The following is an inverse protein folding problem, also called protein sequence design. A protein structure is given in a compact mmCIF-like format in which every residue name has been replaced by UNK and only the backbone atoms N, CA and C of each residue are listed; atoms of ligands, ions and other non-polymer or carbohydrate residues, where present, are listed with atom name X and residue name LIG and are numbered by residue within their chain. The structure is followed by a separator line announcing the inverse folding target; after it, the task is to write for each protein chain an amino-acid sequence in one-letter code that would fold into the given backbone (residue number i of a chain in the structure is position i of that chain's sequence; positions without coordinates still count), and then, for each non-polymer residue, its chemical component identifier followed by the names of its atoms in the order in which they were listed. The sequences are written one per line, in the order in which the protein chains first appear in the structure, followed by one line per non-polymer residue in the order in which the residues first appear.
data_IF_475903920514
#
_entry.id   IF_475903920514
#
_cell.length_a   1.000
_cell.length_b   1.000
_cell.length_c   1.000
_cell.angle_alpha   90.00
_cell.angle_beta   90.00
_cell.angle_gamma   90.00
#
_symmetry.space_group_name_H-M   'P 1'
#
loop_
_entity.id
_entity.type
_entity.pdbx_description
1 polymer ?
#
# COMPACT_ATOMS: atom_id res chain seq x y z
N UNK A 1 43.56 -43.49 4.26
CA UNK A 1 43.14 -42.53 3.59
C UNK A 1 41.73 -42.13 3.60
N UNK A 2 40.98 -42.98 4.30
CA UNK A 2 39.35 -42.56 4.67
C UNK A 2 39.08 -41.97 5.44
N UNK A 3 39.74 -42.11 6.74
CA UNK A 3 39.56 -41.20 8.05
C UNK A 3 40.07 -39.94 7.95
N UNK A 4 40.74 -39.60 7.08
CA UNK A 4 40.95 -37.60 6.46
C UNK A 4 39.66 -37.19 5.34
N UNK A 5 38.91 -38.30 4.76
CA UNK A 5 38.00 -37.97 3.74
C UNK A 5 36.77 -37.66 5.09
N UNK A 6 36.54 -38.61 6.22
CA UNK A 6 35.26 -38.24 6.59
C UNK A 6 35.37 -36.74 7.71
N UNK A 7 36.43 -36.69 8.57
CA UNK A 7 37.04 -35.29 8.47
C UNK A 7 36.56 -33.99 8.27
N UNK A 8 37.15 -34.37 7.18
CA UNK A 8 36.74 -32.67 6.14
C UNK A 8 35.27 -32.65 5.98
N UNK A 9 34.82 -33.81 5.61
CA UNK A 9 32.99 -34.23 5.07
C UNK A 9 32.18 -33.13 6.93
N UNK A 10 32.89 -33.47 7.52
CA UNK A 10 32.16 -33.22 8.98
C UNK A 10 32.64 -31.54 9.23
N UNK A 11 33.53 -31.18 8.46
CA UNK A 11 33.95 -30.06 8.93
C UNK A 11 32.83 -29.03 7.73
N UNK A 12 32.97 -29.10 6.71
CA UNK A 12 31.86 -28.57 5.58
C UNK A 12 30.44 -28.41 6.30
N UNK A 13 29.87 -29.59 6.73
CA UNK A 13 28.39 -29.39 7.59
C UNK A 13 28.33 -28.31 8.36
N UNK A 14 29.45 -28.35 9.26
CA UNK A 14 29.31 -27.58 10.38
C UNK A 14 29.90 -26.35 9.94
N UNK A 15 30.65 -25.90 8.83
CA UNK A 15 30.48 -24.45 8.49
C UNK A 15 29.20 -23.82 7.55
N UNK A 16 28.60 -24.58 6.89
CA UNK A 16 27.26 -24.88 6.32
C UNK A 16 26.12 -24.50 7.13
N UNK A 17 26.09 -24.70 8.78
CA UNK A 17 25.22 -24.56 9.58
C UNK A 17 25.85 -22.83 10.24
N UNK A 18 26.90 -22.35 10.46
CA UNK A 18 26.90 -21.33 11.24
C UNK A 18 26.85 -19.47 10.32
N UNK A 19 26.11 -19.91 9.15
CA UNK A 19 26.06 -18.69 8.18
C UNK A 19 24.37 -18.52 8.24
N UNK A 20 24.17 -18.81 9.18
CA UNK A 20 22.58 -18.22 9.05
C UNK A 20 22.44 -17.33 10.50
N UNK A 21 23.11 -16.02 10.31
CA UNK A 21 23.57 -14.95 10.93
C UNK A 21 21.55 -14.59 10.91
N UNK A 22 21.15 -14.77 11.98
CA UNK A 22 19.49 -14.17 12.26
C UNK A 22 19.89 -12.36 12.15
N UNK A 23 18.98 -12.12 10.96
CA UNK A 23 19.09 -10.75 10.69
C UNK A 23 19.01 -9.78 11.88
N UNK A 24 20.15 -9.21 11.94
CA UNK A 24 19.92 -8.21 13.87
C UNK A 24 18.89 -7.40 13.38
N UNK A 25 18.10 -7.66 14.63
CA UNK A 25 16.84 -6.57 15.32
C UNK A 25 16.94 -5.67 14.54
N UNK A 26 16.03 -4.99 13.81
CA UNK A 26 16.12 -3.73 12.99
C UNK A 26 15.53 -2.71 14.31
N UNK A 27 16.58 -1.73 14.82
CA UNK A 27 16.54 -1.46 16.08
C UNK A 27 17.20 0.22 14.50
N UNK A 28 15.76 0.90 14.36
CA UNK A 28 15.81 1.06 13.29
C UNK A 28 14.18 1.73 13.46
N UNK A 29 14.23 2.95 14.45
CA UNK A 29 12.66 4.32 14.26
C UNK A 29 11.36 3.59 14.83
N UNK A 30 11.61 3.22 15.91
CA UNK A 30 10.23 3.70 16.85
C UNK A 30 9.37 5.07 16.39
N UNK A 31 9.68 5.57 15.88
CA UNK A 31 9.15 7.24 15.75
C UNK A 31 8.69 7.33 14.28
N UNK A 32 8.40 6.61 13.65
CA UNK A 32 7.59 6.94 12.26
C UNK A 32 6.30 6.07 11.83
N UNK A 33 5.56 6.09 12.93
CA UNK A 33 4.42 5.23 12.67
C UNK A 33 3.56 5.88 11.69
N UNK A 34 4.42 6.78 10.51
CA UNK A 34 3.68 7.23 9.37
C UNK A 34 3.11 6.02 8.15
N UNK A 35 2.03 4.91 8.48
CA UNK A 35 1.31 4.19 7.92
C UNK A 35 2.12 3.82 6.19
N UNK A 36 3.42 3.31 6.48
CA UNK A 36 3.59 2.57 5.24
C UNK A 36 3.19 1.39 4.96
N UNK A 37 1.17 1.78 4.31
CA UNK A 37 1.05 0.68 3.81
C UNK A 37 2.39 0.11 2.32
N UNK A 38 3.20 -0.66 2.41
CA UNK A 38 3.83 -1.30 1.18
C UNK A 38 2.90 -1.09 0.35
N UNK A 39 3.08 -0.65 -0.47
CA UNK A 39 2.64 0.23 -2.09
C UNK A 39 2.39 -1.16 -3.02
N UNK A 40 1.02 -1.70 -2.78
CA UNK A 40 0.92 -2.71 -3.39
C UNK A 40 0.53 -1.87 -4.97
N UNK A 41 1.44 -2.43 -6.00
CA UNK A 41 1.48 -2.54 -7.25
C UNK A 41 0.18 -2.26 -7.80
N UNK A 42 -0.92 -2.45 -7.22
CA UNK A 42 -1.85 -2.32 -7.63
C UNK A 42 -2.77 -1.10 -7.35
N UNK A 43 -2.47 -0.70 -6.14
CA UNK A 43 -2.59 1.05 -5.19
C UNK A 43 -1.99 1.61 -5.94
N UNK A 44 -0.89 1.92 -6.35
CA UNK A 44 -0.30 3.01 -7.00
C UNK A 44 -0.93 3.33 -8.82
N UNK A 45 -1.38 2.22 -9.06
CA UNK A 45 -2.14 2.37 -10.71
C UNK A 45 -3.41 2.93 -9.91
N UNK A 46 -4.22 2.25 -9.08
CA UNK A 46 -5.67 3.07 -8.87
C UNK A 46 -5.35 4.55 -8.69
N UNK A 47 -4.50 5.06 -7.49
CA UNK A 47 -4.48 6.13 -7.52
C UNK A 47 -4.12 7.11 -8.64
N UNK A 48 -3.23 6.71 -9.69
CA UNK A 48 -2.57 7.57 -11.16
C UNK A 48 -3.90 6.88 -11.97
N UNK A 49 -4.88 6.24 -11.71
CA UNK A 49 -5.87 6.40 -13.01
C UNK A 49 -7.33 7.63 -12.09
N UNK A 50 -7.21 7.73 -11.15
CA UNK A 50 -8.67 8.70 -10.21
C UNK A 50 -7.70 9.55 -10.50
N UNK A 51 -6.30 9.89 -10.34
CA UNK A 51 -5.84 11.43 -10.32
C UNK A 51 -5.65 12.38 -12.36
N UNK A 52 -6.39 11.20 -13.19
CA UNK A 52 -5.89 11.90 -14.46
C UNK A 52 -7.39 12.66 -14.65
N UNK A 53 -8.30 12.62 -13.71
CA UNK A 53 -9.57 13.48 -13.76
C UNK A 53 -9.57 14.84 -12.76
N UNK A 54 -9.74 15.68 -13.87
CA UNK A 54 -9.12 17.15 -13.30
C UNK A 54 -9.72 17.40 -12.01
N UNK A 55 -11.20 16.78 -12.19
CA UNK A 55 -12.48 17.19 -10.83
C UNK A 55 -10.71 16.89 -9.66
N UNK A 56 -10.47 16.07 -9.51
CA UNK A 56 -9.70 15.27 -8.21
C UNK A 56 -8.73 15.83 -7.84
N UNK A 57 -8.46 16.45 -7.14
CA UNK A 57 -7.19 16.76 -6.29
C UNK A 57 -5.87 15.55 -5.73
N UNK A 58 -6.55 15.06 -4.94
CA UNK A 58 -5.67 13.64 -4.26
C UNK A 58 -6.57 12.19 -4.33
N UNK A 59 -6.12 11.41 -3.76
CA UNK A 59 -6.28 10.31 -4.43
C UNK A 59 -5.87 9.18 -2.59
N UNK A 60 -6.61 8.91 -1.40
CA UNK A 60 -6.01 8.24 -0.48
C UNK A 60 -6.98 6.44 -0.76
N UNK A 61 -6.13 5.54 -1.11
CA UNK A 61 -6.40 4.27 -0.81
C UNK A 61 -6.11 3.64 0.46
N UNK A 62 -6.87 2.91 1.09
CA UNK A 62 -7.67 2.21 2.31
C UNK A 62 -7.06 1.24 2.01
N UNK A 63 -6.66 -0.30 2.94
CA UNK A 63 -7.44 -1.34 2.50
C UNK A 63 -7.98 -1.76 4.01
N UNK A 64 -9.55 -1.69 4.12
CA UNK A 64 -9.88 -1.74 5.41
C UNK A 64 -9.74 -3.65 6.01
N UNK A 65 -8.96 -4.30 5.67
CA UNK A 65 -9.08 -6.11 5.72
C UNK A 65 -9.70 -6.46 4.98
N UNK A 66 -10.99 -5.99 4.31
CA UNK A 66 -11.91 -6.57 3.89
C UNK A 66 -11.87 -6.20 2.24
N UNK A 67 -11.77 -4.72 1.82
CA UNK A 67 -11.89 -4.52 0.74
C UNK A 67 -10.94 -2.93 0.63
N UNK A 68 -10.60 -2.62 -0.45
CA UNK A 68 -10.18 -1.50 -1.26
C UNK A 68 -10.97 -0.48 -0.78
N UNK A 69 -10.88 0.83 -0.10
CA UNK A 69 -11.51 1.69 -0.51
C UNK A 69 -10.71 3.39 -0.76
N UNK A 70 -11.30 3.75 -1.99
CA UNK A 70 -10.54 4.90 -2.68
C UNK A 70 -11.42 5.97 -2.02
N UNK A 71 -10.74 6.82 -1.43
CA UNK A 71 -11.33 7.85 -0.75
C UNK A 71 -10.87 8.98 -1.73
N UNK A 72 -11.35 9.95 -2.98
CA UNK A 72 -10.90 10.96 -3.42
C UNK A 72 -11.67 12.67 -3.03
N UNK A 73 -10.43 13.11 -3.01
CA UNK A 73 -10.82 14.47 -2.70
C UNK A 73 -10.99 15.24 -4.06
N UNK A 74 -11.88 16.12 -4.06
CA UNK A 74 -12.08 16.69 -5.38
C UNK A 74 -11.69 18.13 -5.45
N UNK A 75 -11.15 18.45 -5.91
CA UNK A 75 -10.34 19.87 -6.02
C UNK A 75 -11.77 20.94 -5.65
N UNK A 76 -11.36 21.85 -5.21
CA UNK A 76 -12.46 23.33 -4.91
C UNK A 76 -13.50 23.86 -5.48
N UNK A 77 -13.11 23.54 -7.10
CA UNK A 77 -14.44 23.59 -8.01
C UNK A 77 -15.42 22.85 -8.32
N UNK A 78 -15.14 21.34 -7.30
CA UNK A 78 -16.19 20.81 -7.24
C UNK A 78 -17.58 20.87 -5.95
N UNK A 79 -18.83 21.28 -6.50
CA UNK A 79 -19.65 20.90 -5.40
C UNK A 79 -20.45 19.73 -5.22
N UNK A 80 -20.54 19.82 -3.88
CA UNK A 80 -20.93 18.70 -3.29
C UNK A 80 -22.40 17.60 -4.17
N UNK A 81 -23.07 18.20 -4.82
CA UNK A 81 -24.14 17.58 -5.37
C UNK A 81 -23.28 16.56 -6.72
N UNK A 82 -22.57 17.42 -7.16
CA UNK A 82 -21.67 16.43 -8.52
C UNK A 82 -20.56 15.28 -8.06
N UNK A 83 -20.48 15.39 -6.37
CA UNK A 83 -19.77 14.31 -5.80
C UNK A 83 -20.44 12.81 -6.38
N UNK A 84 -21.61 12.56 -6.98
CA UNK A 84 -22.40 11.17 -6.69
C UNK A 84 -21.96 10.66 -8.84
N UNK A 85 -21.52 11.96 -9.25
CA UNK A 85 -21.35 11.66 -10.67
C UNK A 85 -19.61 11.79 -10.94
N UNK A 86 -18.87 12.79 -9.76
CA UNK A 86 -17.62 12.42 -10.22
C UNK A 86 -17.24 10.96 -9.48
N UNK A 87 -17.89 10.54 -8.15
CA UNK A 87 -17.40 9.04 -7.54
C UNK A 87 -17.20 7.91 -9.29
N UNK A 88 -18.73 7.85 -9.64
CA UNK A 88 -18.60 7.52 -10.65
C UNK A 88 -17.99 6.67 -11.42
N UNK A 89 -17.13 8.44 -12.10
CA UNK A 89 -16.59 8.59 -13.31
C UNK A 89 -14.86 8.20 -12.54
N UNK A 90 -14.57 8.20 -11.57
CA UNK A 90 -13.38 7.99 -10.89
C UNK A 90 -13.18 6.16 -10.32
N UNK A 91 -14.54 5.77 -10.11
CA UNK A 91 -14.92 4.23 -10.13
C UNK A 91 -14.65 3.20 -11.66
N UNK A 92 -15.51 4.09 -12.72
CA UNK A 92 -15.33 3.57 -14.10
C UNK A 92 -14.00 4.03 -15.15
N UNK A 93 -12.94 4.75 -14.02
CA UNK A 93 -11.57 4.75 -14.65
C UNK A 93 -10.69 3.68 -13.71
N UNK A 94 -10.39 3.18 -13.02
CA UNK A 94 -10.15 2.76 -11.48
C UNK A 94 -10.54 1.47 -12.07
N UNK A 95 -11.71 0.90 -12.49
CA UNK A 95 -12.10 -0.07 -12.87
C UNK A 95 -11.10 -0.65 -13.98
N UNK A 96 -10.82 -0.08 -14.87
CA UNK A 96 -9.91 -0.70 -15.92
C UNK A 96 -8.55 -0.65 -15.64
N UNK A 97 -8.03 -0.73 -14.73
CA UNK A 97 -6.74 -1.31 -14.21
C UNK A 97 -6.78 -2.21 -12.97
N UNK A 98 -7.72 -2.39 -12.53
CA UNK A 98 -8.58 -3.16 -11.58
C UNK A 98 -9.42 -4.21 -11.56
N UNK A 99 -9.65 -4.75 -12.14
CA UNK A 99 -11.22 -5.78 -12.56
C UNK A 99 -10.81 -6.61 -11.44
N UNK A 100 -10.50 -7.04 -10.71
CA UNK A 100 -10.82 -8.24 -10.01
C UNK A 100 -10.79 -8.34 -8.12
N UNK A 101 -10.44 -6.96 -7.90
CA UNK A 101 -10.49 -6.59 -6.49
C UNK A 101 -11.34 -6.34 -6.11
N UNK A 102 -12.48 -6.58 -5.21
CA UNK A 102 -13.44 -5.47 -4.63
C UNK A 102 -13.00 -3.94 -3.85
N UNK A 103 -13.51 -3.37 -4.71
CA UNK A 103 -13.03 -1.19 -4.15
C UNK A 103 -14.43 -0.70 -3.98
N UNK A 104 -14.47 -0.28 -3.21
CA UNK A 104 -15.76 1.22 -3.12
C UNK A 104 -14.39 2.82 -3.20
N UNK A 105 -15.59 3.21 -4.13
CA UNK A 105 -14.70 4.60 -3.91
C UNK A 105 -15.85 5.68 -3.58
N UNK A 106 -15.18 6.95 -2.42
CA UNK A 106 -15.79 7.52 -1.54
C UNK A 106 -15.10 9.00 -1.86
N UNK A 107 -15.92 9.68 -2.54
CA UNK A 107 -15.69 10.77 -2.67
C UNK A 107 -15.81 12.05 -1.20
N UNK A 108 -14.50 12.77 -0.68
CA UNK A 108 -14.60 13.22 0.89
C UNK A 108 -14.17 14.51 0.63
N UNK A 109 -14.63 15.30 1.85
CA UNK A 109 -14.40 16.87 1.80
C UNK A 109 -12.94 16.72 2.21
N UNK A 110 -11.92 17.89 1.68
CA UNK A 110 -10.74 17.84 1.92
C UNK A 110 -10.56 18.23 3.38
N UNK A 111 -11.45 18.87 4.28
CA UNK A 111 -11.08 19.11 5.47
C UNK A 111 -11.59 17.92 6.47
N UNK A 112 -12.92 16.80 6.22
CA UNK A 112 -12.84 15.26 6.78
C UNK A 112 -11.64 14.33 6.83
N UNK A 113 -10.75 14.25 5.93
CA UNK A 113 -9.79 13.15 6.10
C UNK A 113 -8.69 13.36 7.29
N UNK A 114 -8.59 14.67 7.20
CA UNK A 114 -7.34 15.00 8.39
C UNK A 114 -7.85 15.57 9.78
N UNK A 115 -8.46 14.69 10.54
CA UNK A 115 -8.94 14.93 11.95
C UNK A 115 -7.22 15.24 12.87
N UNK A 116 -7.08 16.08 13.34
CA UNK A 116 -5.83 16.50 13.81
C UNK A 116 -5.29 15.23 14.55
N UNK A 117 -5.46 14.03 14.66
CA UNK A 117 -5.20 12.76 15.26
C UNK A 117 -4.84 12.01 14.28
N UNK A 118 -4.47 12.12 13.53
CA UNK A 118 -4.00 11.53 11.62
C UNK A 118 -4.57 9.63 11.19
N UNK A 119 -5.99 9.68 12.19
CA UNK A 119 -6.67 8.29 11.71
C UNK A 119 -7.63 9.02 10.64
N UNK A 120 -7.72 7.80 9.94
CA UNK A 120 -9.13 7.84 8.93
C UNK A 120 -10.05 7.51 9.87
#
# INVERSE_FOLDING_TARGET
MYKYLLILLTVVAITACQRFEKPEDQTGLDKDSHSYSNVGYPDSRMKQMALQIKEVEDVVIEYTGRRIVVYVIPNGEVHRDQYKELEREVRKKVEQVTPQTPFQVEVVDPHTLFNEDGSI
#
